data_IF_316422257919
#
_entry.id   IF_316422257919
#
_cell.length_a   1.000
_cell.length_b   1.000
_cell.length_c   1.000
_cell.angle_alpha   90.00
_cell.angle_beta   90.00
_cell.angle_gamma   90.00
#
_symmetry.space_group_name_H-M   'P 1'
#
loop_
_entity.id
_entity.type
_entity.pdbx_description
1 polymer ?
#
# COMPACT_ATOMS: atom_id res chain seq x y z
N UNK A 1 -3.28 12.39 -11.79
CA UNK A 1 -1.46 11.79 -12.13
C UNK A 1 -1.01 13.34 -11.92
N UNK A 2 0.28 13.10 -11.48
CA UNK A 2 1.40 14.29 -11.23
C UNK A 2 1.99 14.41 -12.42
N UNK A 3 2.04 15.54 -12.58
CA UNK A 3 2.69 16.46 -13.13
C UNK A 3 4.34 16.26 -13.46
N UNK A 4 5.28 16.53 -14.93
CA UNK A 4 6.03 16.44 -14.90
C UNK A 4 7.51 17.26 -14.02
N UNK A 5 6.60 18.33 -13.52
CA UNK A 5 7.75 18.86 -12.64
C UNK A 5 7.46 17.66 -11.00
N UNK A 6 6.38 17.39 -10.33
CA UNK A 6 6.41 16.56 -9.71
C UNK A 6 6.51 14.94 -9.85
N UNK A 7 6.88 14.54 -10.83
CA UNK A 7 7.63 13.74 -10.91
C UNK A 7 9.17 13.38 -11.18
N UNK A 8 9.68 14.69 -11.85
CA UNK A 8 10.64 14.74 -11.06
C UNK A 8 11.41 15.18 -10.11
N UNK A 9 10.77 15.73 -9.25
CA UNK A 9 10.35 16.10 -8.03
C UNK A 9 10.71 14.66 -7.63
N UNK A 10 9.97 13.90 -7.40
CA UNK A 10 9.76 12.48 -6.42
C UNK A 10 10.91 11.31 -7.15
N UNK A 11 11.59 11.66 -8.51
CA UNK A 11 12.02 10.47 -8.97
C UNK A 11 13.94 11.04 -9.18
N UNK A 12 13.87 12.34 -9.36
CA UNK A 12 15.41 13.12 -9.74
C UNK A 12 14.61 13.35 -11.41
N UNK A 13 15.00 14.05 -11.57
CA UNK A 13 15.70 14.94 -13.22
C UNK A 13 16.12 13.51 -14.29
N UNK A 14 16.81 13.18 -13.83
CA UNK A 14 17.52 12.18 -14.90
C UNK A 14 16.73 11.04 -15.06
N UNK A 15 16.35 10.51 -14.26
CA UNK A 15 15.47 9.37 -13.94
C UNK A 15 13.88 9.59 -14.45
N UNK A 16 13.41 10.80 -14.53
CA UNK A 16 12.07 11.24 -15.18
C UNK A 16 12.33 11.49 -16.21
N UNK A 17 13.64 11.87 -17.22
CA UNK A 17 13.95 12.29 -18.77
C UNK A 17 14.30 10.51 -19.42
N UNK A 18 14.86 10.17 -18.25
CA UNK A 18 15.99 8.69 -19.12
C UNK A 18 14.33 7.77 -19.39
N UNK A 19 13.75 7.48 -18.52
CA UNK A 19 12.41 6.28 -17.85
C UNK A 19 11.17 6.33 -18.61
N UNK A 20 10.61 5.63 -19.55
CA UNK A 20 9.11 5.95 -19.51
C UNK A 20 8.53 5.73 -18.36
N UNK A 21 7.52 6.83 -17.71
CA UNK A 21 6.67 6.82 -16.54
C UNK A 21 5.39 6.82 -17.09
N UNK A 22 4.91 5.50 -17.06
CA UNK A 22 3.63 5.59 -16.82
C UNK A 22 2.54 5.69 -15.45
N UNK A 23 1.60 6.51 -15.38
CA UNK A 23 0.89 6.76 -13.86
C UNK A 23 -0.44 6.23 -14.17
N UNK A 24 -0.77 5.27 -13.36
CA UNK A 24 -2.06 4.43 -12.87
C UNK A 24 -3.00 5.70 -13.35
N UNK A 25 -3.97 5.26 -13.40
CA UNK A 25 -5.79 6.03 -14.04
C UNK A 25 -6.61 4.93 -13.39
N UNK A 26 -6.79 5.10 -12.01
CA UNK A 26 -7.86 3.96 -11.73
C UNK A 26 -9.29 4.84 -12.35
N UNK A 27 -9.57 5.90 -12.58
CA UNK A 27 -10.89 6.25 -13.58
C UNK A 27 -11.01 5.95 -14.57
N UNK A 28 -10.29 5.78 -14.92
CA UNK A 28 -9.39 5.20 -16.63
C UNK A 28 -10.01 3.99 -16.92
N UNK A 29 -11.11 3.22 -17.44
CA UNK A 29 -11.03 1.79 -17.15
C UNK A 29 -10.43 1.24 -18.81
N UNK A 30 -10.16 2.30 -19.70
CA UNK A 30 -9.59 2.05 -21.37
C UNK A 30 -7.94 1.80 -20.59
N UNK A 31 -7.63 2.01 -19.50
CA UNK A 31 -6.00 1.21 -19.01
C UNK A 31 -5.93 0.37 -18.54
N UNK A 32 -7.04 0.07 -18.15
CA UNK A 32 -7.20 -1.55 -16.82
C UNK A 32 -7.66 -2.87 -17.92
N UNK A 33 -7.26 -3.30 -16.81
CA UNK A 33 -7.67 -5.51 -17.78
C UNK A 33 -8.24 -5.93 -16.97
N UNK A 34 -9.68 -6.87 -16.78
CA UNK A 34 -10.52 -7.47 -15.71
C UNK A 34 -9.01 -8.79 -15.58
N UNK A 35 -8.28 -9.01 -14.69
CA UNK A 35 -7.04 -10.30 -14.58
C UNK A 35 -8.36 -11.17 -13.29
N UNK A 36 -9.62 -11.03 -13.15
CA UNK A 36 -10.40 -11.97 -12.94
C UNK A 36 -11.34 -11.41 -11.52
N UNK A 37 -11.64 -12.57 -10.66
CA UNK A 37 -12.45 -11.88 -9.25
C UNK A 37 -11.43 -12.88 -8.36
N UNK A 38 -11.54 -11.86 -6.98
CA UNK A 38 -11.10 -12.13 -5.87
C UNK A 38 -12.26 -13.63 -4.94
N UNK A 39 -11.61 -14.31 -4.07
CA UNK A 39 -12.15 -15.40 -3.26
C UNK A 39 -13.39 -14.42 -2.33
N UNK A 40 -13.33 -12.98 -2.28
CA UNK A 40 -14.63 -12.32 -2.08
C UNK A 40 -15.47 -11.30 -2.75
N UNK A 41 -15.29 -11.98 -4.20
CA UNK A 41 -16.46 -11.71 -4.94
C UNK A 41 -16.65 -10.54 -5.39
N UNK A 42 -15.05 -9.95 -5.64
CA UNK A 42 -14.62 -8.27 -6.14
C UNK A 42 -13.84 -8.49 -7.68
N UNK A 43 -14.08 -7.81 -8.59
CA UNK A 43 -14.00 -7.97 -9.38
C UNK A 43 -12.04 -7.26 -9.76
N UNK A 44 -10.85 -7.74 -9.49
CA UNK A 44 -9.75 -7.47 -10.28
C UNK A 44 -9.83 -6.47 -11.02
N UNK A 45 -9.39 -5.31 -11.48
CA UNK A 45 -9.12 -4.55 -12.06
C UNK A 45 -7.75 -3.79 -12.18
N UNK A 46 -6.50 -4.27 -13.33
CA UNK A 46 -5.61 -3.71 -13.08
C UNK A 46 -4.94 -3.20 -14.13
N UNK A 47 -3.78 -2.03 -14.25
CA UNK A 47 -3.31 -1.75 -15.00
C UNK A 47 -2.86 -2.56 -16.05
N UNK A 48 -3.30 -2.69 -17.38
CA UNK A 48 -2.41 -3.67 -18.30
C UNK A 48 -1.20 -3.31 -18.17
N UNK A 49 -0.68 -2.18 -18.57
CA UNK A 49 1.10 -2.06 -18.93
C UNK A 49 1.38 -3.11 -17.58
N UNK A 50 1.17 -2.88 -16.99
CA UNK A 50 1.91 -2.91 -15.61
C UNK A 50 1.71 -4.90 -15.28
N UNK A 51 0.48 -5.38 -15.83
CA UNK A 51 0.16 -6.90 -16.40
C UNK A 51 1.13 -7.58 -17.15
N UNK A 52 1.42 -6.45 -18.25
CA UNK A 52 1.94 -6.96 -19.69
C UNK A 52 4.07 -7.47 -19.29
N UNK A 53 4.07 -6.52 -18.12
CA UNK A 53 5.36 -6.83 -17.74
C UNK A 53 6.08 -8.44 -17.09
N UNK A 54 7.52 -9.10 -17.38
CA UNK A 54 7.36 -10.26 -17.05
C UNK A 54 8.07 -10.15 -15.41
N UNK A 55 8.55 -9.32 -15.20
CA UNK A 55 8.51 -8.99 -13.50
C UNK A 55 8.35 -7.83 -12.95
N UNK A 56 7.60 -7.52 -11.70
CA UNK A 56 7.44 -6.44 -11.34
C UNK A 56 8.29 -6.06 -10.15
N UNK A 57 9.01 -5.23 -10.17
CA UNK A 57 9.74 -4.72 -8.51
C UNK A 57 8.98 -3.51 -7.75
N UNK A 58 8.36 -4.23 -6.58
CA UNK A 58 7.41 -3.82 -5.73
C UNK A 58 8.43 -2.62 -4.86
N UNK A 59 8.57 -1.37 -4.94
CA UNK A 59 8.86 -0.31 -4.12
C UNK A 59 8.15 0.70 -3.08
N UNK A 60 8.46 0.57 -1.94
CA UNK A 60 7.30 1.51 -1.19
C UNK A 60 7.95 1.37 0.32
N UNK A 61 7.41 1.94 1.25
CA UNK A 61 7.92 1.84 2.88
C UNK A 61 6.84 1.29 3.93
N UNK A 62 7.47 0.66 4.76
CA UNK A 62 6.19 -0.23 5.96
C UNK A 62 6.45 0.32 7.19
N UNK A 63 4.67 0.81 7.20
CA UNK A 63 4.67 1.57 8.88
C UNK A 63 3.09 0.91 8.94
N UNK A 64 2.91 0.75 10.39
CA UNK A 64 1.49 0.72 10.38
C UNK A 64 0.38 1.48 9.95
N UNK A 65 -0.39 0.71 9.27
CA UNK A 65 -1.67 1.39 8.56
C UNK A 65 -3.36 1.40 9.44
N UNK A 66 -3.88 1.88 9.49
CA UNK A 66 -4.97 2.18 10.20
C UNK A 66 -5.98 1.12 9.99
N UNK A 67 -6.19 0.26 9.06
CA UNK A 67 -7.32 -0.89 8.37
C UNK A 67 -6.81 -1.91 7.73
N UNK A 68 -5.46 -1.81 7.27
CA UNK A 68 -4.58 -2.61 6.44
C UNK A 68 -3.82 -3.42 7.20
N UNK A 69 -3.73 -3.07 8.61
CA UNK A 69 -2.43 -3.56 9.33
C UNK A 69 -0.58 -2.83 9.09
N UNK A 70 -0.41 -3.02 7.65
CA UNK A 70 1.02 -2.39 7.83
C UNK A 70 0.83 -1.83 6.27
N UNK A 71 1.74 -0.66 5.70
CA UNK A 71 1.67 -0.07 4.46
C UNK A 71 2.65 -1.03 3.86
N UNK A 72 3.03 -0.55 2.40
CA UNK A 72 4.33 -1.26 1.83
C UNK A 72 3.31 -2.66 0.87
N UNK A 73 4.40 -3.63 0.69
CA UNK A 73 3.64 -5.16 0.67
C UNK A 73 3.17 -5.05 -0.92
N UNK A 74 2.11 -5.77 -1.06
CA UNK A 74 0.67 -5.84 -2.26
C UNK A 74 0.15 -4.46 -2.25
N UNK A 75 0.46 -3.60 -1.19
CA UNK A 75 -0.09 -2.02 -1.61
C UNK A 75 -0.06 -1.58 -2.76
N UNK A 76 1.27 -1.70 -3.24
CA UNK A 76 1.80 -1.30 -4.68
C UNK A 76 1.16 -1.65 -5.61
N UNK A 77 0.31 -2.54 -5.75
CA UNK A 77 -0.82 -3.37 -6.73
C UNK A 77 -2.00 -2.88 -6.45
N UNK A 78 -2.17 -3.20 -5.22
CA UNK A 78 -3.82 -3.01 -4.88
C UNK A 78 -3.83 -2.34 -3.33
N UNK A 79 -3.64 -1.38 -3.32
CA UNK A 79 -4.83 -0.08 -4.53
C UNK A 79 -3.83 0.76 -5.64
N UNK A 80 -2.42 0.74 -5.58
CA UNK A 80 -1.24 1.37 -6.41
C UNK A 80 -1.62 1.05 -7.67
N UNK A 81 -1.82 0.03 -8.03
CA UNK A 81 -2.22 -0.61 -9.76
C UNK A 81 -3.31 -0.74 -10.12
N UNK A 82 -4.79 -0.71 -9.14
CA UNK A 82 -5.78 -1.04 -9.59
C UNK A 82 -6.60 -0.45 -9.71
N UNK A 83 -7.77 -0.24 -10.83
CA UNK A 83 -8.72 0.48 -11.10
C UNK A 83 -9.87 0.63 -9.65
N UNK A 84 -10.76 1.48 -10.28
CA UNK A 84 -11.36 1.73 -9.23
C UNK A 84 -12.16 0.85 -8.54
N UNK A 85 -13.23 0.65 -9.39
CA UNK A 85 -13.93 -0.73 -8.97
C UNK A 85 -13.25 -1.86 -8.03
N UNK A 86 -11.88 -2.19 -7.97
CA UNK A 86 -11.41 -2.93 -7.35
C UNK A 86 -10.69 -2.37 -5.90
N UNK A 87 -10.60 -1.09 -5.47
CA UNK A 87 -10.55 -0.56 -5.10
C UNK A 87 -11.39 -0.30 -3.50
N UNK A 88 -12.75 0.09 -4.36
CA UNK A 88 -13.79 0.11 -3.52
C UNK A 88 -14.30 -1.03 -3.34
N UNK A 89 -14.23 -2.28 -3.57
CA UNK A 89 -14.60 -4.05 -3.30
C UNK A 89 -13.88 -4.09 -1.91
N UNK A 90 -12.68 -3.61 -2.29
CA UNK A 90 -11.55 -3.90 -0.56
C UNK A 90 -12.14 -3.36 -0.30
N UNK A 91 -12.10 -2.13 0.07
CA UNK A 91 -12.44 -0.70 1.11
C UNK A 91 -14.13 -0.62 0.86
N UNK A 92 -14.89 -1.68 1.20
CA UNK A 92 -16.17 -1.27 1.35
C UNK A 92 -16.21 -1.75 2.88
N UNK A 93 -17.53 -1.02 3.70
CA UNK A 93 -18.05 -1.17 4.81
C UNK A 93 -18.04 -1.95 5.62
N UNK A 94 -18.33 -3.25 4.74
CA UNK A 94 -17.92 -4.60 5.45
C UNK A 94 -16.66 -5.18 5.89
N UNK A 95 -15.42 -4.48 4.81
CA UNK A 95 -14.53 -4.44 4.78
C UNK A 95 -13.79 -4.06 6.09
N UNK A 96 -13.88 -2.89 5.76
CA UNK A 96 -13.73 -1.88 7.15
C UNK A 96 -14.05 -2.32 8.24
N UNK A 97 -15.44 -2.33 8.26
CA UNK A 97 -16.06 -2.41 9.78
C UNK A 97 -15.47 -3.80 10.14
N UNK A 98 -14.70 -4.75 9.69
CA UNK A 98 -14.11 -6.16 9.88
C UNK A 98 -13.15 -5.47 11.40
N UNK A 99 -13.23 -6.41 12.54
CA UNK A 99 -12.45 -6.31 13.59
C UNK A 99 -10.46 -6.41 13.34
N UNK A 100 -10.65 -6.51 12.56
CA UNK A 100 -9.36 -7.11 12.08
C UNK A 100 -8.69 -6.37 11.49
N UNK A 101 -9.75 -5.32 10.62
CA UNK A 101 -8.75 -4.25 10.07
C UNK A 101 -8.85 -3.29 11.00
N UNK A 102 -7.27 -3.15 11.30
CA UNK A 102 -6.66 -2.58 12.26
C UNK A 102 -5.56 -1.94 12.45
N UNK A 103 -4.72 -1.45 13.03
CA UNK A 103 -3.41 -1.59 13.35
C UNK A 103 -2.60 -2.77 13.36
N UNK A 104 -1.59 -2.83 12.44
CA UNK A 104 -0.46 -4.24 12.89
C UNK A 104 -1.35 -5.53 12.46
N UNK A 105 -2.23 -5.71 11.85
CA UNK A 105 -3.15 -6.44 11.85
C UNK A 105 -3.10 -7.16 10.80
N UNK A 106 -2.24 -8.29 10.45
CA UNK A 106 -2.25 -9.19 8.57
C UNK A 106 -3.18 -10.06 8.71
N UNK A 107 -2.91 -11.04 9.83
CA UNK A 107 -3.55 -12.68 9.88
C UNK A 107 -5.37 -12.00 10.28
N UNK A 108 -5.74 -12.73 9.23
CA UNK A 108 -7.11 -12.39 9.78
C UNK A 108 -7.64 -10.88 9.61
N UNK A 109 -6.82 -10.33 8.68
CA UNK A 109 -7.32 -8.85 8.21
C UNK A 109 -8.05 -9.04 6.93
N UNK A 110 -9.39 -9.00 6.26
CA UNK A 110 -10.12 -9.16 5.06
C UNK A 110 -9.31 -8.18 4.13
N UNK A 111 -9.09 -7.12 4.23
CA UNK A 111 -8.29 -6.13 3.33
C UNK A 111 -7.16 -6.50 3.14
N UNK A 112 -6.28 -6.70 4.11
CA UNK A 112 -4.71 -7.16 3.92
C UNK A 112 -4.35 -8.68 3.42
N UNK A 113 -5.61 -9.58 3.36
CA UNK A 113 -5.96 -10.78 2.51
C UNK A 113 -5.89 -10.58 1.51
N UNK A 114 -7.32 -9.85 0.62
CA UNK A 114 -7.52 -9.55 -0.44
C UNK A 114 -6.37 -8.87 -1.37
N UNK A 115 -5.85 -7.31 -0.68
CA UNK A 115 -4.74 -7.27 -1.24
C UNK A 115 -3.65 -7.95 -1.69
N UNK A 116 -3.50 -9.48 -0.80
CA UNK A 116 -2.25 -9.81 -1.45
C UNK A 116 -2.83 -11.03 -2.20
N UNK A 117 -3.82 -11.35 -2.26
CA UNK A 117 -4.80 -12.39 -3.75
C UNK A 117 -4.57 -11.62 -4.65
N UNK A 118 -5.07 -10.05 -4.64
CA UNK A 118 -4.98 -9.79 -6.16
C UNK A 118 -3.17 -8.97 -6.56
N UNK A 119 -2.33 -8.63 -5.20
CA UNK A 119 -1.00 -9.10 -5.96
C UNK A 119 -0.72 -9.68 -6.68
N UNK A 120 -1.08 -11.45 -6.07
CA UNK A 120 -0.46 -12.25 -6.48
C UNK A 120 -1.13 -12.83 -7.80
N UNK A 121 -2.31 -12.15 -8.16
CA UNK A 121 -2.70 -12.66 -9.54
C UNK A 121 -1.95 -11.52 -10.68
N UNK A 122 -1.21 -10.43 -10.44
CA UNK A 122 -0.19 -9.92 -10.82
C UNK A 122 0.81 -10.47 -11.62
N UNK A 123 1.14 -11.91 -11.21
CA UNK A 123 2.55 -12.80 -11.54
C UNK A 123 3.75 -12.49 -11.09
N UNK A 124 4.60 -12.49 -11.37
CA UNK A 124 6.03 -12.30 -11.07
C UNK A 124 6.12 -11.33 -10.32
N UNK A 125 6.49 -11.27 -8.89
CA UNK A 125 6.74 -10.05 -8.00
C UNK A 125 7.93 -10.29 -7.03
N UNK A 126 8.53 -8.73 -6.98
CA UNK A 126 10.15 -8.74 -6.81
C UNK A 126 9.76 -7.49 -5.71
N UNK A 127 9.70 -7.82 -4.24
CA UNK A 127 9.50 -7.08 -3.38
C UNK A 127 11.12 -6.18 -2.75
N UNK A 128 10.86 -4.48 -2.96
CA UNK A 128 11.89 -3.69 -2.07
C UNK A 128 11.45 -2.63 -1.72
N UNK A 129 11.72 -2.93 -0.17
CA UNK A 129 10.73 -1.88 1.09
C UNK A 129 11.80 -1.54 1.82
N UNK A 130 11.53 -0.86 2.51
CA UNK A 130 12.20 -0.14 3.65
C UNK A 130 11.68 0.38 4.72
N UNK A 131 11.93 0.34 5.76
CA UNK A 131 11.33 1.29 6.76
C UNK A 131 12.16 2.51 7.38
N UNK A 132 11.51 3.47 7.41
CA UNK A 132 12.17 4.70 8.11
C UNK A 132 12.10 5.49 9.28
N UNK A 133 12.65 6.73 9.87
CA UNK A 133 12.84 6.99 10.89
C UNK A 133 12.31 8.29 10.53
N UNK A 134 11.26 9.30 11.44
CA UNK A 134 10.73 10.68 11.58
C UNK A 134 11.32 11.37 10.61
N UNK A 135 13.00 11.26 10.71
CA UNK A 135 13.74 12.49 10.06
C UNK A 135 13.74 11.87 8.28
N UNK A 136 12.82 11.10 8.03
CA UNK A 136 12.84 10.01 6.90
C UNK A 136 13.95 9.46 6.02
N UNK A 137 14.86 9.09 7.32
CA UNK A 137 16.23 7.90 7.21
C UNK A 137 15.89 6.51 7.09
N UNK A 138 16.44 5.72 6.39
CA UNK A 138 16.11 4.36 6.34
C UNK A 138 16.62 3.90 6.95
N UNK A 139 15.41 2.70 8.12
CA UNK A 139 16.27 2.05 9.32
C UNK A 139 16.25 0.93 9.21
N UNK A 140 15.19 0.12 7.73
CA UNK A 140 15.92 -1.33 6.96
C UNK A 140 15.27 -1.11 6.23
N UNK A 141 15.96 -1.82 5.13
CA UNK A 141 15.55 -2.59 3.74
C UNK A 141 15.58 -4.55 3.78
N UNK A 142 13.64 -4.40 3.34
CA UNK A 142 13.19 -5.82 2.81
C UNK A 142 13.01 -6.40 2.08
N UNK A 143 14.21 -6.89 0.82
CA UNK A 143 13.92 -7.59 -0.49
C UNK A 143 13.69 -9.01 -0.50
N UNK A 144 13.35 -9.37 -1.69
CA UNK A 144 12.85 -11.02 -2.08
C UNK A 144 11.23 -11.04 -2.39
N UNK A 145 11.03 -12.22 -2.06
CA UNK A 145 9.25 -12.73 -2.40
C UNK A 145 8.50 -11.76 -1.72
N UNK A 146 7.62 -11.71 -2.17
CA UNK A 146 6.83 -10.93 -1.29
C UNK A 146 5.89 -10.89 0.13
N UNK A 147 5.80 -12.27 0.14
CA UNK A 147 5.01 -12.37 1.46
C UNK A 147 6.21 -12.70 2.59
N UNK A 148 7.65 -13.13 2.52
CA UNK A 148 8.65 -13.30 3.53
C UNK A 148 9.11 -12.08 3.35
N UNK A 149 9.66 -11.12 2.73
CA UNK A 149 10.08 -9.75 2.90
C UNK A 149 8.75 -8.94 3.55
N UNK A 150 8.01 -9.07 3.01
CA UNK A 150 6.95 -8.09 3.72
C UNK A 150 6.96 -8.13 5.03
N UNK A 151 6.45 -9.30 5.60
CA UNK A 151 6.49 -9.99 7.20
C UNK A 151 7.55 -10.02 7.79
N UNK A 152 8.62 -9.87 7.11
CA UNK A 152 10.05 -9.78 8.32
C UNK A 152 10.69 -7.71 8.28
N UNK A 153 9.65 -6.79 7.56
CA UNK A 153 9.48 -5.75 7.56
C UNK A 153 8.26 -5.28 8.38
N UNK A 154 7.12 -5.74 8.27
CA UNK A 154 6.14 -5.35 9.04
C UNK A 154 6.39 -5.90 10.63
N UNK A 155 7.25 -6.97 10.83
CA UNK A 155 7.89 -7.57 12.42
C UNK A 155 8.77 -6.42 13.18
N UNK A 156 9.80 -5.57 11.86
CA UNK A 156 10.61 -4.82 12.18
C UNK A 156 9.74 -3.73 12.20
N UNK A 157 8.71 -3.06 11.59
CA UNK A 157 7.84 -2.04 12.02
C UNK A 157 7.12 -1.86 13.14
N UNK A 158 6.78 -3.27 13.58
CA UNK A 158 6.04 -3.40 15.02
C UNK A 158 6.73 -3.58 15.69
N UNK A 159 7.83 -3.48 16.36
CA UNK A 159 8.79 -3.40 17.20
C UNK A 159 9.62 -1.56 17.09
N UNK A 160 9.41 -0.92 16.25
CA UNK A 160 10.19 0.16 16.30
C UNK A 160 9.02 1.27 16.30
N UNK A 161 7.84 1.37 15.63
CA UNK A 161 7.13 2.10 15.26
C UNK A 161 5.53 1.72 15.98
N UNK A 162 5.06 0.54 16.62
CA UNK A 162 4.13 0.56 17.74
C UNK A 162 4.21 0.11 19.38
N UNK A 163 4.42 1.18 20.19
CA UNK A 163 4.59 1.24 21.33
C UNK A 163 3.55 0.94 22.00
N UNK A 164 3.91 -0.15 22.80
CA UNK A 164 2.89 -0.74 23.88
C UNK A 164 2.72 0.31 25.22
N UNK A 165 1.16 0.59 25.39
CA UNK A 165 0.68 1.36 26.08
C UNK A 165 0.37 0.56 27.42
N UNK A 166 0.56 0.72 29.24
CA UNK A 166 -0.38 -0.09 29.82
C UNK A 166 -1.17 -0.30 30.30
N UNK A 167 -2.05 0.84 29.76
CA UNK A 167 -3.71 0.91 29.76
C UNK A 167 -4.23 2.20 29.14
N UNK A 168 -5.63 2.08 28.40
CA UNK A 168 -6.11 2.94 28.08
C UNK A 168 -5.96 4.55 28.88
N UNK A 169 -6.12 5.52 27.78
CA UNK A 169 -5.67 6.91 28.77
C UNK A 169 -7.66 7.17 28.63
N UNK A 170 -7.66 8.24 29.46
CA UNK A 170 -9.07 8.67 29.55
C UNK A 170 -8.88 9.44 28.48
N UNK A 171 -7.88 10.68 28.22
CA UNK A 171 -7.63 11.60 27.28
C UNK A 171 -6.35 11.00 26.18
N UNK A 172 -6.80 11.31 25.19
CA UNK A 172 -6.17 11.14 23.94
C UNK A 172 -6.04 12.28 22.89
N UNK A 173 -4.65 13.03 22.77
CA UNK A 173 -4.73 13.95 21.38
C UNK A 173 -4.00 13.55 20.59
N UNK A 174 -3.91 13.25 19.17
CA UNK A 174 -3.28 13.08 18.25
C UNK A 174 -3.29 14.10 17.36
N UNK A 175 -2.93 14.17 16.50
CA UNK A 175 -2.62 15.23 15.17
C UNK A 175 -2.35 14.03 13.74
N UNK A 176 -2.50 14.70 12.65
CA UNK A 176 -2.08 14.47 11.60
C UNK A 176 -0.81 14.79 10.69
N UNK A 177 0.01 15.45 11.14
CA UNK A 177 1.16 16.00 11.41
C UNK A 177 1.38 17.32 10.03
N UNK A 178 0.02 17.65 9.98
CA UNK A 178 0.18 18.53 9.31
C UNK A 178 0.04 19.19 7.97
N UNK A 179 -0.22 20.03 7.24
CA UNK A 179 -0.66 19.80 5.46
C UNK A 179 0.44 19.17 4.58
N UNK A 180 -0.09 18.54 3.60
CA UNK A 180 -1.33 18.19 3.45
C UNK A 180 -1.72 17.05 4.03
N UNK A 181 -1.38 16.27 5.40
CA UNK A 181 -2.08 15.20 5.82
C UNK A 181 -3.24 15.11 6.40
N UNK A 182 -2.96 16.42 7.20
CA UNK A 182 -4.23 17.17 7.76
C UNK A 182 -5.72 17.53 7.37
N UNK A 183 -5.74 17.07 5.88
CA UNK A 183 -6.55 17.41 5.22
C UNK A 183 -8.03 16.53 5.21
N UNK A 184 -7.31 15.04 6.14
CA UNK A 184 -8.55 14.26 6.03
C UNK A 184 -8.14 13.49 7.21
N UNK A 185 -9.52 13.90 8.41
CA UNK A 185 -10.11 13.29 9.82
C UNK A 185 -9.65 12.07 9.80
N UNK A 186 -10.00 11.04 8.91
CA UNK A 186 -9.90 9.62 9.41
C UNK A 186 -8.70 9.11 9.42
N UNK A 187 -7.01 10.17 8.91
CA UNK A 187 -6.18 9.56 9.06
C UNK A 187 -5.39 10.09 10.79
N UNK A 188 -6.49 10.55 11.48
CA UNK A 188 -5.95 11.35 12.75
C UNK A 188 -6.41 10.20 14.14
N UNK A 189 -7.55 9.65 13.64
CA UNK A 189 -8.09 8.60 14.15
C UNK A 189 -7.43 7.24 14.60
#
# INVERSE_FOLDING_TARGET
>A
RNSETELAGMLGEELARTYRIVQNDAFDPSTQTCAGRSSRDHDIWLNKEMLACDLKILTGFIEPHFFAGFSGGGKAIMPGMAGLRTVLGNHDAGMIAHPNATWGVTAGNPIWEEVIEVAQVAGHLFLVNVTMNRDREVTGVFAGDLLPAHAAGCEFARRTAMTPVPHPFDIVITTNSGYPLDQNLYQAV
#
